data_IF_272407079661
#
_entry.id   IF_272407079661
#
_cell.length_a   1.000
_cell.length_b   1.000
_cell.length_c   1.000
_cell.angle_alpha   90.00
_cell.angle_beta   90.00
_cell.angle_gamma   90.00
#
_symmetry.space_group_name_H-M   'P 1'
#
loop_
_entity.id
_entity.type
_entity.pdbx_description
1 polymer ?
#
# COMPACT_ATOMS: atom_id res chain seq x y z
N UNK A 1 -27.33 6.07 -9.05
CA UNK A 1 -28.41 7.30 -9.69
C UNK A 1 -27.57 7.46 -11.32
N UNK A 2 -28.28 7.30 -12.03
CA UNK A 2 -27.92 7.94 -13.63
C UNK A 2 -27.34 9.45 -13.83
N UNK A 3 -26.42 9.18 -14.40
CA UNK A 3 -25.56 10.47 -15.27
C UNK A 3 -26.73 11.64 -15.77
N UNK A 4 -28.02 11.48 -15.80
CA UNK A 4 -28.73 12.38 -16.58
C UNK A 4 -28.58 13.81 -16.24
N UNK A 5 -28.41 14.37 -15.11
CA UNK A 5 -28.23 15.95 -15.13
C UNK A 5 -26.66 16.26 -15.25
N UNK A 6 -26.07 15.95 -15.72
CA UNK A 6 -24.81 16.20 -16.09
C UNK A 6 -24.39 16.59 -17.61
N UNK A 7 -23.68 18.44 -18.02
CA UNK A 7 -23.16 18.40 -18.40
C UNK A 7 -22.59 17.25 -19.79
N UNK A 8 -23.11 17.05 -21.17
CA UNK A 8 -22.50 16.60 -21.92
C UNK A 8 -20.85 16.24 -22.10
N UNK A 9 -20.05 17.32 -21.44
CA UNK A 9 -18.44 17.12 -21.36
C UNK A 9 -18.11 16.27 -20.16
N UNK A 10 -19.07 16.92 -18.46
CA UNK A 10 -18.73 15.87 -17.89
C UNK A 10 -19.10 14.58 -17.71
N UNK A 11 -19.82 14.13 -18.36
CA UNK A 11 -20.62 13.24 -19.08
C UNK A 11 -19.47 12.19 -19.79
N UNK A 12 -18.89 12.68 -20.55
CA UNK A 12 -17.76 12.19 -21.45
C UNK A 12 -16.77 11.45 -20.75
N UNK A 13 -16.10 13.19 -20.11
CA UNK A 13 -14.97 12.80 -19.30
C UNK A 13 -15.35 11.44 -18.11
N UNK A 14 -16.41 11.28 -17.24
CA UNK A 14 -16.52 10.19 -16.49
C UNK A 14 -16.75 9.07 -17.07
N UNK A 15 -17.45 8.86 -18.11
CA UNK A 15 -17.89 7.50 -19.17
C UNK A 15 -16.40 6.89 -19.92
N UNK A 16 -15.09 7.78 -20.33
CA UNK A 16 -14.41 7.71 -20.64
C UNK A 16 -13.14 6.76 -19.45
N UNK A 17 -13.45 7.25 -18.22
CA UNK A 17 -12.82 6.86 -17.20
C UNK A 17 -13.48 5.86 -16.45
N UNK A 18 -14.32 5.19 -17.39
CA UNK A 18 -15.20 3.96 -16.93
C UNK A 18 -15.84 4.19 -15.62
N UNK A 19 -16.49 5.50 -15.23
CA UNK A 19 -17.14 5.91 -14.08
C UNK A 19 -18.67 5.85 -14.62
N UNK A 20 -19.25 5.29 -14.46
CA UNK A 20 -20.83 4.88 -15.20
C UNK A 20 -21.74 4.95 -13.83
N UNK A 21 -21.29 5.78 -12.81
CA UNK A 21 -22.47 5.67 -11.44
C UNK A 21 -21.41 6.64 -10.53
N UNK A 22 -22.32 7.49 -10.37
CA UNK A 22 -21.59 8.79 -9.05
C UNK A 22 -20.89 7.57 -7.90
N UNK A 23 -21.69 6.58 -7.29
CA UNK A 23 -21.32 5.89 -6.19
C UNK A 23 -19.93 5.48 -6.84
N UNK A 24 -19.06 5.53 -7.72
CA UNK A 24 -18.05 4.77 -7.67
C UNK A 24 -16.77 6.38 -7.61
N UNK A 25 -17.16 7.65 -7.33
CA UNK A 25 -16.43 8.55 -7.41
C UNK A 25 -15.93 9.01 -6.08
N UNK A 26 -15.98 8.06 -5.05
CA UNK A 26 -15.39 7.86 -3.98
C UNK A 26 -14.28 7.11 -3.69
N UNK A 27 -14.29 5.93 -5.13
CA UNK A 27 -12.91 5.43 -5.34
C UNK A 27 -11.91 6.03 -5.93
N UNK A 28 -12.02 7.31 -6.22
CA UNK A 28 -11.20 8.37 -7.17
C UNK A 28 -10.50 9.37 -5.73
N UNK A 29 -9.25 9.66 -5.62
CA UNK A 29 -9.37 10.78 -4.94
C UNK A 29 -9.13 12.25 -5.78
N UNK A 30 -9.52 13.77 -4.88
CA UNK A 30 -9.66 14.71 -5.74
C UNK A 30 -8.21 14.79 -6.41
N UNK A 31 -7.53 14.66 -6.65
CA UNK A 31 -6.30 14.70 -7.34
C UNK A 31 -6.31 13.86 -8.67
N UNK A 32 -6.75 12.53 -8.09
CA UNK A 32 -7.08 11.59 -9.68
C UNK A 32 -8.11 11.77 -10.55
N UNK A 33 -9.13 12.54 -9.97
CA UNK A 33 -10.44 13.77 -10.50
C UNK A 33 -9.69 14.56 -11.67
N UNK A 34 -9.05 15.51 -10.76
CA UNK A 34 -8.42 16.37 -11.17
C UNK A 34 -7.66 16.21 -12.57
N UNK A 35 -6.68 15.18 -12.18
CA UNK A 35 -5.77 15.00 -13.57
C UNK A 35 -6.61 13.85 -14.83
N UNK A 36 -7.98 13.97 -14.51
CA UNK A 36 -8.67 13.36 -15.36
C UNK A 36 -8.56 14.30 -16.59
N UNK A 37 -8.09 13.64 -18.04
CA UNK A 37 -7.86 14.61 -18.98
C UNK A 37 -9.46 15.06 -19.76
N UNK A 38 -8.98 16.58 -20.22
CA UNK A 38 -10.65 16.97 -20.45
C UNK A 38 -11.58 17.63 -19.67
N UNK A 39 -11.18 17.62 -17.77
CA UNK A 39 -11.62 17.55 -17.07
C UNK A 39 -11.15 19.41 -16.61
N UNK A 40 -11.83 20.48 -16.99
CA UNK A 40 -11.48 21.60 -16.75
C UNK A 40 -12.15 22.14 -15.41
N UNK A 41 -11.50 23.55 -15.19
CA UNK A 41 -12.07 24.16 -13.99
C UNK A 41 -13.82 23.80 -13.71
N UNK A 42 -14.69 24.53 -15.08
CA UNK A 42 -15.80 24.47 -15.01
C UNK A 42 -16.31 23.45 -14.62
N UNK A 43 -16.02 22.03 -14.94
CA UNK A 43 -16.80 20.65 -15.55
C UNK A 43 -16.05 20.08 -13.70
N UNK A 44 -15.07 20.21 -13.29
CA UNK A 44 -14.53 19.81 -11.89
C UNK A 44 -15.86 20.57 -10.98
N UNK A 45 -15.92 22.10 -10.84
CA UNK A 45 -16.96 22.67 -10.13
C UNK A 45 -17.95 21.73 -9.83
N UNK A 46 -19.13 21.80 -11.44
CA UNK A 46 -20.14 21.01 -11.53
C UNK A 46 -20.31 19.45 -10.63
N UNK A 47 -18.80 18.70 -10.94
CA UNK A 47 -18.97 17.74 -10.30
C UNK A 47 -18.99 17.94 -9.00
N UNK A 48 -18.59 19.10 -8.33
CA UNK A 48 -18.49 19.09 -6.73
C UNK A 48 -19.98 19.30 -6.57
N UNK A 49 -20.81 20.04 -6.91
CA UNK A 49 -21.89 20.57 -6.92
C UNK A 49 -22.85 18.99 -6.75
N UNK A 50 -22.36 17.90 -7.78
CA UNK A 50 -23.41 16.71 -8.32
C UNK A 50 -22.73 16.13 -6.73
N UNK A 51 -21.82 16.07 -6.25
CA UNK A 51 -21.30 15.45 -5.13
C UNK A 51 -22.28 15.80 -4.10
N UNK A 52 -22.17 16.43 -3.62
CA UNK A 52 -23.04 17.68 -2.46
C UNK A 52 -24.19 17.54 -2.53
N UNK A 53 -24.92 17.58 -4.11
CA UNK A 53 -26.35 16.88 -3.69
C UNK A 53 -27.03 15.65 -3.64
N UNK A 54 -25.59 14.44 -3.88
CA UNK A 54 -25.56 13.22 -3.93
C UNK A 54 -24.99 12.90 -2.33
N UNK A 55 -24.81 13.91 -1.27
CA UNK A 55 -24.19 13.49 -0.10
C UNK A 55 -22.96 12.50 -0.57
N UNK A 56 -22.46 12.64 -1.55
CA UNK A 56 -20.93 11.68 -1.52
C UNK A 56 -19.92 13.03 -1.37
N UNK A 57 -19.13 12.39 -0.64
CA UNK A 57 -17.71 12.60 -0.07
C UNK A 57 -16.46 12.42 -0.56
N UNK A 58 -15.79 13.69 -1.53
CA UNK A 58 -14.50 13.23 -2.20
C UNK A 58 -13.07 13.59 -1.17
N UNK A 59 -12.62 12.39 -0.97
CA UNK A 59 -11.17 12.41 -0.13
C UNK A 59 -10.07 12.81 -1.00
N UNK A 60 -9.27 13.56 -0.28
CA UNK A 60 -7.72 14.03 -0.91
C UNK A 60 -6.50 13.25 -0.16
N UNK A 61 -5.97 12.89 -1.25
CA UNK A 61 -4.77 12.24 -0.80
C UNK A 61 -3.32 13.38 0.36
N UNK A 62 -3.99 14.53 0.08
CA UNK A 62 -3.39 15.39 1.07
C UNK A 62 -3.70 15.01 2.06
N UNK A 63 -5.14 15.04 2.46
CA UNK A 63 -5.07 14.49 3.98
C UNK A 63 -4.04 12.98 4.73
N UNK A 64 -4.03 11.85 3.54
CA UNK A 64 -3.31 11.24 4.09
C UNK A 64 -2.27 11.34 4.33
N UNK A 65 -1.34 12.56 3.07
CA UNK A 65 -0.19 12.65 3.24
C UNK A 65 0.21 13.52 4.80
N UNK A 66 -0.68 13.93 4.95
CA UNK A 66 -0.49 15.15 6.53
C UNK A 66 -0.69 14.03 7.62
N UNK A 67 -1.05 13.12 7.57
CA UNK A 67 -1.72 12.43 8.80
C UNK A 67 -0.06 11.54 8.99
N UNK A 68 0.32 11.15 7.62
CA UNK A 68 1.35 10.29 7.71
C UNK A 68 3.06 10.91 7.58
N UNK A 69 3.05 12.12 7.95
CA UNK A 69 4.04 12.88 7.57
C UNK A 69 4.84 13.05 8.58
N UNK A 70 4.44 12.85 10.30
CA UNK A 70 5.56 12.43 11.18
C UNK A 70 5.82 11.61 11.12
N UNK A 71 5.76 10.36 10.48
CA UNK A 71 6.58 8.91 10.65
C UNK A 71 7.48 8.85 9.61
N UNK A 72 7.76 9.93 8.76
CA UNK A 72 8.37 10.00 7.25
C UNK A 72 8.70 8.32 6.44
N UNK A 73 7.83 8.30 6.33
CA UNK A 73 7.62 6.81 5.22
C UNK A 73 7.93 7.16 4.11
N UNK A 74 8.60 6.36 3.56
CA UNK A 74 9.46 5.98 1.95
C UNK A 74 8.00 6.19 0.78
N UNK A 75 6.95 6.63 0.97
CA UNK A 75 5.94 6.74 -0.16
C UNK A 75 6.05 7.83 -1.10
N UNK A 76 5.96 7.23 -2.10
CA UNK A 76 5.58 8.06 -3.42
C UNK A 76 4.31 8.25 -3.21
N UNK A 77 4.07 9.01 -4.59
CA UNK A 77 2.71 9.41 -4.64
C UNK A 77 1.62 8.58 -4.97
N UNK A 78 2.36 7.31 -5.86
CA UNK A 78 1.86 6.15 -6.36
C UNK A 78 1.32 5.00 -4.72
N UNK A 79 2.15 5.09 -4.33
CA UNK A 79 2.45 4.73 -2.66
C UNK A 79 0.81 5.35 -2.02
N UNK A 80 0.49 6.64 -1.90
CA UNK A 80 -0.54 7.29 -1.38
C UNK A 80 -1.62 6.87 -2.22
N UNK A 81 -1.64 7.04 -3.54
CA UNK A 81 -2.74 6.38 -4.36
C UNK A 81 -2.90 4.99 -3.59
N UNK A 82 -2.29 3.87 -3.58
CA UNK A 82 -2.34 2.47 -3.10
C UNK A 82 -3.24 2.90 -1.31
N UNK A 83 -2.53 3.93 -0.83
CA UNK A 83 -3.60 3.85 0.97
C UNK A 83 -4.71 4.05 0.43
N UNK A 84 -4.97 5.46 -0.38
CA UNK A 84 -6.72 5.80 -0.75
C UNK A 84 -7.34 4.78 -0.79
N UNK A 85 -6.93 4.02 -2.10
CA UNK A 85 -8.02 2.95 -2.44
C UNK A 85 -8.11 1.37 -1.19
N UNK A 86 -7.25 1.57 -0.30
CA UNK A 86 -7.17 0.43 0.70
C UNK A 86 -7.87 1.29 1.59
N UNK A 87 -8.26 2.75 1.59
CA UNK A 87 -8.87 3.18 2.94
C UNK A 87 -8.27 3.52 4.24
N UNK A 88 -6.82 3.59 3.86
CA UNK A 88 -5.75 3.73 4.61
C UNK A 88 -5.45 5.06 4.82
N UNK A 89 -5.60 5.95 5.81
CA UNK A 89 -5.60 7.29 5.89
C UNK A 89 -4.90 7.47 7.48
N UNK A 90 -4.77 7.05 8.49
CA UNK A 90 -3.93 7.15 9.21
C UNK A 90 -2.61 5.35 9.62
N UNK A 91 -2.04 5.85 10.58
CA UNK A 91 -0.96 4.85 10.72
C UNK A 91 -1.86 3.55 11.97
N UNK A 92 -3.14 3.81 12.45
CA UNK A 92 -4.29 2.86 13.25
C UNK A 92 -4.86 1.75 11.94
N UNK A 93 -5.07 2.58 10.68
CA UNK A 93 -5.19 1.96 9.51
C UNK A 93 -4.81 0.23 9.12
N UNK A 94 -3.22 0.75 9.63
CA UNK A 94 -2.38 -0.31 9.08
C UNK A 94 -2.60 -1.09 10.32
N UNK A 95 -3.86 -1.49 11.16
CA UNK A 95 -3.87 -2.97 12.06
C UNK A 95 -4.53 -3.51 11.34
N UNK A 96 -5.22 -3.22 10.03
CA UNK A 96 -6.28 -4.07 9.25
C UNK A 96 -5.87 -4.68 8.11
N UNK A 97 -4.36 -4.43 7.89
CA UNK A 97 -3.95 -5.56 6.74
C UNK A 97 -2.89 -6.29 7.36
N UNK A 98 -2.64 -7.18 6.22
CA UNK A 98 -1.21 -8.02 6.40
C UNK A 98 0.01 -7.69 5.80
N UNK A 99 1.34 -7.81 6.77
CA UNK A 99 2.64 -7.65 6.15
C UNK A 99 2.58 -7.61 4.48
N UNK A 100 1.76 -8.68 3.81
CA UNK A 100 2.24 -9.02 2.38
C UNK A 100 1.37 -8.30 1.80
N UNK A 101 -0.08 -7.36 2.37
CA UNK A 101 -0.43 -5.91 1.57
C UNK A 101 0.39 -5.00 1.92
N UNK A 102 1.28 -4.82 2.93
CA UNK A 102 2.02 -3.40 2.83
C UNK A 102 3.09 -4.00 2.12
N UNK A 103 3.23 -5.18 1.52
CA UNK A 103 4.45 -5.05 0.35
C UNK A 103 3.89 -4.63 -0.82
N UNK A 104 2.58 -5.17 -0.85
CA UNK A 104 1.93 -4.93 -2.06
C UNK A 104 1.79 -3.19 -2.69
N UNK A 105 1.94 -2.60 -1.19
CA UNK A 105 1.22 -0.83 -1.14
C UNK A 105 2.59 -0.23 -1.82
N UNK A 106 4.04 -0.76 -0.80
CA UNK A 106 5.28 -0.58 -1.14
C UNK A 106 5.88 -1.45 -2.50
N UNK A 107 5.00 -1.94 -3.36
CA UNK A 107 5.46 -1.86 -5.20
C UNK A 107 6.18 -3.15 -5.08
N UNK A 108 5.70 -4.05 -4.28
CA UNK A 108 6.64 -5.35 -4.14
C UNK A 108 8.38 -5.04 -3.68
N UNK A 109 8.85 -3.46 -3.28
CA UNK A 109 9.92 -4.02 -3.53
C UNK A 109 10.39 -3.84 -1.53
N UNK A 110 10.55 -5.15 -1.26
CA UNK A 110 11.08 -5.39 -0.05
C UNK A 110 11.65 -4.41 0.89
N UNK A 111 12.85 -3.62 0.69
CA UNK A 111 13.72 -2.69 1.25
C UNK A 111 12.41 -1.64 1.88
N UNK A 112 11.74 -1.14 0.91
CA UNK A 112 10.94 -0.37 1.20
C UNK A 112 10.16 -0.97 2.29
N UNK A 113 9.45 -2.12 2.15
CA UNK A 113 8.41 -2.88 3.10
C UNK A 113 8.76 -3.06 4.07
N UNK A 114 10.07 -3.78 4.70
CA UNK A 114 10.86 -3.89 5.38
C UNK A 114 10.76 -2.30 6.50
N UNK A 115 11.39 -1.18 5.72
CA UNK A 115 11.50 0.34 6.31
C UNK A 115 10.03 0.28 6.96
N UNK A 116 9.07 0.13 6.31
CA UNK A 116 7.98 0.86 6.83
C UNK A 116 7.12 0.09 7.33
N UNK A 117 7.67 -1.59 7.43
CA UNK A 117 7.13 -1.96 8.85
C UNK A 117 7.28 -1.53 9.89
N UNK A 118 8.94 -1.84 10.37
CA UNK A 118 9.61 -0.98 11.61
C UNK A 118 8.98 0.30 11.27
N UNK A 119 9.04 1.15 10.82
CA UNK A 119 8.39 2.53 11.15
C UNK A 119 6.60 2.22 12.14
N UNK A 120 5.89 1.19 11.36
CA UNK A 120 4.42 0.86 11.92
C UNK A 120 4.96 0.13 13.09
N UNK A 121 5.94 -0.62 13.06
CA UNK A 121 5.62 -1.27 14.33
C UNK A 121 6.44 -0.43 15.72
N UNK A 122 7.02 0.37 15.39
CA UNK A 122 7.31 1.64 16.45
C UNK A 122 6.02 2.36 16.71
N UNK A 123 5.27 2.20 16.10
CA UNK A 123 4.05 2.89 16.59
C UNK A 123 2.81 2.36 16.91
N UNK A 124 3.21 0.75 17.31
CA UNK A 124 2.54 -0.30 17.83
C UNK A 124 1.27 -0.48 16.40
N UNK A 125 1.58 -0.54 15.90
CA UNK A 125 0.97 -1.25 15.23
C UNK A 125 0.99 -2.68 15.05
N UNK A 126 -0.06 -3.70 14.40
CA UNK A 126 -0.25 -5.31 15.16
C UNK A 126 -0.53 -5.36 13.26
N UNK A 127 0.13 -6.02 12.69
CA UNK A 127 -0.56 -6.36 11.20
C UNK A 127 -1.57 -7.67 11.70
N UNK A 128 -2.47 -7.76 10.56
CA UNK A 128 -3.17 -9.11 10.64
C UNK A 128 -2.49 -10.30 10.33
N UNK A 129 -2.78 -11.32 10.71
CA UNK A 129 -1.49 -12.67 10.33
C UNK A 129 -2.08 -13.24 8.76
N UNK A 130 -0.93 -13.75 8.07
CA UNK A 130 -1.23 -14.28 6.78
C UNK A 130 -0.12 -15.07 6.68
N UNK A 131 -0.63 -15.68 5.53
CA UNK A 131 0.26 -17.67 5.61
C UNK A 131 1.74 -17.39 5.29
N UNK A 132 2.72 -16.56 5.00
CA UNK A 132 4.07 -16.80 4.89
C UNK A 132 4.90 -15.92 5.82
N UNK A 133 5.38 -15.33 6.20
CA UNK A 133 5.85 -14.11 7.01
C UNK A 133 7.05 -14.14 6.15
N UNK A 134 7.38 -12.87 6.33
CA UNK A 134 8.59 -12.56 5.59
C UNK A 134 9.31 -11.97 7.02
N UNK A 135 10.82 -12.41 6.35
CA UNK A 135 11.83 -12.55 7.15
C UNK A 135 11.90 -11.46 8.51
N UNK A 136 12.03 -10.31 7.85
CA UNK A 136 12.06 -9.18 8.79
C UNK A 136 11.21 -9.18 9.93
N UNK A 137 10.25 -10.01 9.72
CA UNK A 137 8.97 -9.93 10.78
C UNK A 137 9.52 -10.85 12.28
N UNK A 138 10.03 -11.58 11.74
CA UNK A 138 10.78 -12.73 12.92
C UNK A 138 12.26 -12.79 12.76
N UNK A 139 13.06 -12.79 12.36
CA UNK A 139 14.57 -12.31 12.67
C UNK A 139 15.20 -10.76 12.80
N UNK A 140 16.30 -11.11 13.31
CA UNK A 140 17.08 -9.15 13.59
C UNK A 140 16.84 -8.83 12.03
N UNK A 141 16.71 -7.11 11.80
CA UNK A 141 17.05 -6.35 10.46
C UNK A 141 18.13 -6.71 10.06
N UNK A 142 19.17 -6.58 10.17
CA UNK A 142 20.37 -6.64 9.80
C UNK A 142 20.16 -8.53 9.22
N UNK A 143 20.09 -9.17 9.61
CA UNK A 143 20.13 -10.35 9.14
C UNK A 143 18.85 -10.99 8.12
N UNK A 144 17.71 -10.73 8.14
CA UNK A 144 16.62 -10.57 7.46
C UNK A 144 17.31 -9.84 6.05
N UNK A 145 17.71 -8.61 6.07
CA UNK A 145 18.45 -7.58 5.34
C UNK A 145 19.63 -8.24 4.39
N UNK A 146 20.50 -9.13 5.21
CA UNK A 146 21.33 -10.04 4.50
C UNK A 146 20.49 -10.78 3.35
N UNK A 147 20.09 -11.64 3.78
CA UNK A 147 19.23 -12.91 3.86
C UNK A 147 18.55 -12.42 2.38
N UNK A 148 17.52 -11.63 2.54
CA UNK A 148 17.24 -10.85 1.43
C UNK A 148 18.02 -10.54 0.16
N UNK A 149 19.39 -9.46 0.72
CA UNK A 149 20.23 -8.87 -0.47
C UNK A 149 21.07 -10.10 -1.24
N UNK A 150 21.97 -10.93 -0.13
CA UNK A 150 22.80 -12.08 -0.66
C UNK A 150 22.29 -13.27 -1.57
N UNK A 151 21.00 -13.64 -0.81
CA UNK A 151 20.45 -14.67 -0.87
C UNK A 151 19.26 -14.93 -1.89
N UNK A 152 18.32 -13.70 -1.72
CA UNK A 152 17.26 -13.46 -2.26
C UNK A 152 16.30 -13.90 -1.33
N UNK A 153 16.41 -14.23 -0.32
CA UNK A 153 15.26 -14.95 0.57
C UNK A 153 14.66 -14.16 1.44
N UNK A 154 13.23 -13.83 1.01
CA UNK A 154 12.72 -13.03 2.15
C UNK A 154 11.57 -13.69 3.32
N UNK A 155 11.02 -14.53 3.06
CA UNK A 155 10.24 -15.18 3.80
C UNK A 155 10.39 -16.60 4.16
N UNK A 156 9.71 -17.35 5.40
CA UNK A 156 9.51 -18.48 5.89
C UNK A 156 9.45 -20.04 4.52
N UNK A 157 8.94 -19.90 3.74
CA UNK A 157 8.74 -20.52 2.64
C UNK A 157 9.80 -20.83 2.11
N UNK A 158 10.44 -18.99 1.09
CA UNK A 158 11.41 -19.45 1.07
C UNK A 158 12.72 -19.75 1.31
N UNK A 159 12.93 -20.06 2.61
CA UNK A 159 13.86 -20.10 3.05
C UNK A 159 14.04 -21.99 3.54
N UNK A 160 12.86 -22.09 3.91
CA UNK A 160 12.97 -23.85 4.09
C UNK A 160 12.57 -24.41 2.47
N UNK A 161 12.66 -23.78 1.47
CA UNK A 161 12.78 -24.22 0.17
C UNK A 161 14.43 -24.47 -0.30
N UNK A 162 14.96 -23.47 0.45
CA UNK A 162 16.39 -23.14 0.00
C UNK A 162 16.89 -24.31 0.50
N UNK A 163 17.72 -24.75 -0.73
CA UNK A 163 18.83 -25.88 -0.64
C UNK A 163 19.66 -26.22 0.70
N UNK A 164 19.53 -27.11 1.63
CA UNK A 164 20.56 -27.55 2.65
C UNK A 164 21.76 -27.20 2.65
N UNK A 165 22.43 -27.83 1.09
CA UNK A 165 24.21 -27.73 1.04
C UNK A 165 24.14 -25.98 0.57
N UNK A 166 23.38 -25.34 0.04
CA UNK A 166 23.38 -23.73 -0.11
C UNK A 166 23.16 -23.23 1.01
N UNK A 167 22.93 -23.55 2.37
CA UNK A 167 22.55 -23.11 3.68
C UNK A 167 24.21 -23.33 4.44
N UNK A 168 24.62 -24.50 4.27
CA UNK A 168 25.89 -24.58 4.77
C UNK A 168 27.02 -23.55 4.66
N UNK A 169 26.88 -22.92 3.31
CA UNK A 169 28.10 -21.93 1.99
C UNK A 169 27.74 -20.58 3.83
N UNK A 170 26.74 -20.44 4.19
CA UNK A 170 26.39 -18.43 4.83
C UNK A 170 27.43 -18.56 6.08
N UNK A 171 27.56 -17.37 6.42
CA UNK A 171 28.08 -17.14 7.46
C UNK A 171 27.93 -18.15 8.73
N UNK A 172 28.78 -18.50 9.61
CA UNK A 172 28.08 -19.60 10.99
C UNK A 172 27.77 -18.29 11.89
N UNK A 173 27.29 -16.95 11.66
CA UNK A 173 26.59 -16.23 12.72
C UNK A 173 25.30 -16.35 11.62
N UNK A 174 24.91 -16.73 10.83
CA UNK A 174 23.57 -16.16 10.26
C UNK A 174 23.03 -17.74 10.55
N UNK A 175 23.70 -18.62 9.99
CA UNK A 175 23.46 -20.10 10.38
C UNK A 175 22.59 -20.46 11.32
N UNK A 176 23.27 -19.80 12.54
CA UNK A 176 22.71 -20.22 14.54
C UNK A 176 21.53 -19.66 14.50
N UNK A 177 21.19 -18.30 13.91
CA UNK A 177 19.89 -17.69 13.68
C UNK A 177 18.91 -18.57 12.89
N UNK A 178 19.19 -18.76 11.73
CA UNK A 178 18.62 -19.57 10.95
C UNK A 178 17.54 -21.16 10.71
N UNK A 179 18.70 -21.75 11.46
CA UNK A 179 18.63 -23.07 11.48
C UNK A 179 17.14 -23.71 11.58
N UNK A 180 16.81 -22.88 13.30
CA UNK A 180 15.62 -22.98 13.84
C UNK A 180 14.28 -23.28 13.17
N UNK A 181 14.41 -21.69 12.24
CA UNK A 181 13.16 -21.75 11.24
C UNK A 181 13.38 -22.91 10.02
N UNK A 182 14.58 -23.51 10.02
CA UNK A 182 14.12 -24.68 8.95
C UNK A 182 13.90 -25.88 9.31
N UNK A 183 13.94 -26.45 10.14
CA UNK A 183 13.80 -27.53 11.22
C UNK A 183 12.28 -27.68 11.30
N UNK A 184 11.22 -26.38 11.60
CA UNK A 184 10.19 -26.47 11.40
C UNK A 184 9.29 -27.21 10.70
#
# INVERSE_FOLDING_TARGET
MLLNCLSKRLFHVLERNYILYLSQLPLYSKEELAHMRNLGTHAMNELKIICQANHIELHSIQSIKDNLSPYHFPFSLEHYKKLYKLNISSVNDFNNITTQELHRICGHYYPYTMRSYYILKNNEVTFQPWEDQYLFEILPRETARILAKRYCINTISKLRSYSKSSLEHMPSSILSIIRPLVEE
#
